data_IF_547848587184
#
_entry.id   IF_547848587184
#
_cell.length_a   1.000
_cell.length_b   1.000
_cell.length_c   1.000
_cell.angle_alpha   90.00
_cell.angle_beta   90.00
_cell.angle_gamma   90.00
#
_symmetry.space_group_name_H-M   'P 1'
#
loop_
_entity.id
_entity.type
_entity.pdbx_description
1 polymer ?
#
# COMPACT_ATOMS: atom_id res chain seq x y z
N UNK A 1 -29.85 0.32 77.62
CA UNK A 1 -28.54 0.67 76.62
C UNK A 1 -28.93 -0.80 75.70
N UNK A 2 -29.48 -0.40 74.43
CA UNK A 2 -29.54 -1.47 73.41
C UNK A 2 -29.83 -0.73 72.15
N UNK A 3 -28.90 -1.74 70.82
CA UNK A 3 -28.75 -1.42 69.87
C UNK A 3 -29.97 -0.50 69.10
N UNK A 4 -29.65 -0.16 67.92
CA UNK A 4 -29.85 -0.28 66.18
C UNK A 4 -29.49 1.15 65.79
N UNK A 5 -28.29 0.61 64.45
CA UNK A 5 -28.06 0.28 63.89
C UNK A 5 -28.95 1.07 62.37
N UNK A 6 -28.70 2.22 61.94
CA UNK A 6 -28.95 2.70 60.21
C UNK A 6 -27.14 2.91 59.12
N UNK A 7 -27.30 1.86 58.83
CA UNK A 7 -26.38 1.87 57.77
C UNK A 7 -26.99 2.65 56.00
N UNK A 8 -25.87 3.60 55.69
CA UNK A 8 -26.23 3.92 54.30
C UNK A 8 -25.02 3.78 53.57
N UNK A 9 -25.36 2.47 53.01
CA UNK A 9 -23.74 2.28 51.98
C UNK A 9 -24.61 2.53 50.73
N UNK A 10 -23.50 3.74 50.36
CA UNK A 10 -23.85 3.93 48.89
C UNK A 10 -22.95 3.03 47.89
N UNK A 11 -23.62 2.09 47.29
CA UNK A 11 -23.09 1.80 46.00
C UNK A 11 -24.16 2.14 45.07
N UNK A 12 -23.27 2.74 43.71
CA UNK A 12 -23.71 3.11 42.72
C UNK A 12 -22.57 3.33 41.76
N UNK A 13 -22.32 1.78 41.21
CA UNK A 13 -22.01 1.75 39.54
C UNK A 13 -21.01 2.32 39.28
N UNK A 14 -19.60 2.56 39.61
CA UNK A 14 -18.26 2.45 38.22
C UNK A 14 -18.58 0.93 37.38
N UNK A 15 -19.31 1.38 36.66
CA UNK A 15 -19.52 0.32 34.96
C UNK A 15 -18.38 1.17 34.79
N UNK A 16 -17.27 0.31 34.30
CA UNK A 16 -16.04 1.00 33.12
C UNK A 16 -16.69 1.45 31.89
N UNK A 17 -15.58 2.58 31.17
CA UNK A 17 -15.66 2.52 29.81
C UNK A 17 -14.36 1.65 29.88
N UNK A 18 -14.56 -0.22 30.11
CA UNK A 18 -13.76 -1.14 29.54
C UNK A 18 -14.44 -1.71 28.44
N UNK A 19 -13.23 -1.22 27.34
CA UNK A 19 -13.53 -2.47 26.14
C UNK A 19 -14.48 -3.20 24.97
N UNK A 20 -14.47 -2.76 24.70
CA UNK A 20 -15.78 -2.92 22.91
C UNK A 20 -14.84 -3.23 22.09
N UNK A 21 -13.69 -3.73 22.05
CA UNK A 21 -13.21 -3.48 20.35
C UNK A 21 -12.26 -5.29 20.34
N UNK A 22 -12.65 -6.38 21.30
CA UNK A 22 -11.91 -7.24 21.49
C UNK A 22 -13.15 -8.84 21.34
N UNK A 23 -13.28 -9.53 20.50
CA UNK A 23 -14.59 -10.16 20.18
C UNK A 23 -15.57 -9.87 19.18
N UNK A 24 -15.35 -9.36 17.72
CA UNK A 24 -16.42 -9.90 16.99
C UNK A 24 -15.49 -10.97 16.36
N UNK A 25 -16.03 -12.66 16.82
CA UNK A 25 -15.47 -13.42 15.58
C UNK A 25 -15.37 -12.64 14.51
N UNK A 26 -14.70 -13.21 13.46
CA UNK A 26 -14.70 -13.09 11.29
C UNK A 26 -16.14 -13.82 11.72
N UNK A 27 -17.03 -13.00 10.48
CA UNK A 27 -18.57 -13.19 10.32
C UNK A 27 -18.14 -13.91 8.95
N UNK A 28 -18.03 -15.56 9.22
CA UNK A 28 -17.50 -16.16 8.49
C UNK A 28 -19.18 -16.56 7.81
N UNK A 29 -18.96 -16.22 5.97
CA UNK A 29 -20.58 -16.32 5.45
C UNK A 29 -20.57 -17.37 5.11
N UNK A 30 -21.57 -18.17 4.94
CA UNK A 30 -21.91 -19.67 4.22
C UNK A 30 -21.05 -19.79 2.89
N UNK A 31 -19.95 -20.69 3.07
CA UNK A 31 -18.87 -20.84 2.30
C UNK A 31 -17.36 -20.31 2.62
N UNK A 32 -17.71 -19.14 3.69
CA UNK A 32 -16.20 -18.97 3.95
C UNK A 32 -15.48 -20.07 4.57
N UNK A 33 -14.46 -20.42 4.32
CA UNK A 33 -13.22 -21.49 5.03
C UNK A 33 -12.35 -20.29 5.71
N UNK A 34 -12.37 -19.49 6.22
CA UNK A 34 -11.09 -18.29 6.23
C UNK A 34 -10.29 -18.21 5.38
N UNK A 35 -10.40 -17.96 3.94
CA UNK A 35 -10.08 -17.62 2.83
C UNK A 35 -10.89 -16.75 1.97
N UNK A 36 -12.27 -16.45 2.47
CA UNK A 36 -12.62 -15.43 1.45
C UNK A 36 -13.95 -16.07 0.45
N UNK A 37 -14.93 -15.21 -0.42
CA UNK A 37 -15.76 -15.71 -1.24
C UNK A 37 -14.92 -16.27 -2.28
N UNK A 38 -15.43 -17.86 -2.77
CA UNK A 38 -15.17 -18.46 -3.66
C UNK A 38 -14.66 -17.73 -4.93
N UNK A 39 -15.36 -16.97 -5.17
CA UNK A 39 -14.82 -15.96 -6.11
C UNK A 39 -14.05 -15.03 -5.72
N UNK A 40 -13.64 -13.97 -4.97
CA UNK A 40 -12.18 -13.37 -4.70
C UNK A 40 -10.92 -13.85 -4.52
N UNK A 41 -11.13 -15.98 -3.45
CA UNK A 41 -10.11 -16.63 -4.01
C UNK A 41 -10.06 -17.09 -5.17
N UNK A 42 -10.98 -17.31 -5.97
CA UNK A 42 -10.53 -17.83 -7.37
C UNK A 42 -9.70 -16.92 -8.32
N UNK A 43 -10.11 -15.84 -7.99
CA UNK A 43 -9.14 -14.21 -8.89
C UNK A 43 -7.85 -14.35 -8.40
N UNK A 44 -7.73 -14.56 -7.20
CA UNK A 44 -6.20 -14.13 -6.38
C UNK A 44 -5.33 -15.93 -6.48
N UNK A 45 -6.26 -16.95 -6.66
CA UNK A 45 -5.53 -18.50 -6.97
C UNK A 45 -5.24 -18.33 -8.67
N UNK A 46 -5.65 -16.98 -9.50
CA UNK A 46 -5.29 -17.29 -10.91
C UNK A 46 -4.12 -16.77 -10.36
N UNK A 47 -3.89 -15.66 -10.17
CA UNK A 47 -2.80 -14.36 -10.31
C UNK A 47 -1.54 -15.08 -9.97
N UNK A 48 -0.95 -14.18 -10.37
CA UNK A 48 0.89 -14.71 -10.00
C UNK A 48 1.41 -14.56 -8.65
N UNK A 49 2.02 -15.34 -7.88
CA UNK A 49 2.42 -15.36 -6.61
C UNK A 49 3.03 -14.12 -5.77
N UNK A 50 2.89 -13.63 -5.03
CA UNK A 50 3.48 -12.20 -4.55
C UNK A 50 4.25 -12.07 -4.38
N UNK A 51 5.15 -13.18 -4.00
CA UNK A 51 6.93 -13.00 -4.20
C UNK A 51 7.46 -12.67 -5.33
N UNK A 52 7.20 -12.65 -6.25
CA UNK A 52 7.75 -13.24 -7.69
C UNK A 52 6.95 -11.39 -8.43
N UNK A 53 5.37 -11.44 -7.78
CA UNK A 53 5.07 -9.58 -7.78
C UNK A 53 6.22 -8.28 -7.01
N UNK A 54 6.48 -8.79 -6.30
CA UNK A 54 7.51 -8.03 -5.21
C UNK A 54 8.58 -7.88 -5.72
N UNK A 55 9.04 -9.09 -6.53
CA UNK A 55 10.46 -9.03 -7.00
C UNK A 55 10.84 -8.10 -8.60
N UNK A 56 9.36 -8.40 -8.93
CA UNK A 56 9.35 -7.45 -10.17
C UNK A 56 9.37 -5.72 -9.96
N UNK A 57 8.50 -5.83 -8.87
CA UNK A 57 8.31 -4.09 -8.24
C UNK A 57 9.29 -3.92 -8.31
N UNK A 58 10.55 -4.64 -7.02
CA UNK A 58 11.55 -3.67 -6.24
C UNK A 58 12.65 -3.92 -7.73
N UNK A 59 12.63 -4.59 -8.56
CA UNK A 59 13.47 -4.61 -10.09
C UNK A 59 13.13 -3.45 -10.85
N UNK A 60 11.82 -3.03 -10.97
CA UNK A 60 11.13 -1.58 -11.95
C UNK A 60 12.07 -0.54 -10.73
N UNK A 61 11.26 -0.36 -9.55
CA UNK A 61 11.90 0.71 -8.46
C UNK A 61 13.58 0.68 -8.83
N UNK A 62 14.15 -0.47 -9.45
CA UNK A 62 15.58 0.07 -9.28
C UNK A 62 16.43 0.69 -10.36
N UNK A 63 15.39 0.21 -11.88
CA UNK A 63 15.76 0.58 -12.72
C UNK A 63 14.87 2.37 -12.98
N UNK A 64 14.41 2.66 -12.32
CA UNK A 64 13.49 3.81 -12.56
C UNK A 64 14.46 4.96 -11.17
N UNK A 65 14.50 4.50 -10.47
CA UNK A 65 15.83 5.22 -9.65
C UNK A 65 16.91 5.68 -10.51
N UNK A 66 17.31 4.31 -10.64
CA UNK A 66 18.81 4.31 -11.52
C UNK A 66 18.93 5.94 -12.66
N UNK A 67 17.75 5.68 -13.99
CA UNK A 67 17.42 6.24 -14.91
C UNK A 67 17.17 7.69 -14.03
N UNK A 68 16.55 7.69 -13.09
CA UNK A 68 16.12 9.17 -12.37
C UNK A 68 17.59 10.04 -11.48
N UNK A 69 18.18 9.36 -11.20
CA UNK A 69 19.83 9.62 -10.66
C UNK A 69 20.57 10.18 -12.20
N UNK A 70 20.55 9.53 -13.15
CA UNK A 70 21.05 10.37 -14.47
C UNK A 70 20.45 11.70 -15.08
N UNK A 71 19.13 11.43 -15.24
CA UNK A 71 18.85 12.81 -15.52
C UNK A 71 18.88 13.64 -14.33
N UNK A 72 18.51 13.64 -13.20
CA UNK A 72 18.24 14.88 -12.06
C UNK A 72 19.90 14.77 -11.64
N UNK A 73 20.64 15.86 -11.91
CA UNK A 73 22.40 16.17 -11.48
C UNK A 73 21.82 16.35 -9.93
N UNK A 74 22.66 15.69 -9.06
CA UNK A 74 23.30 15.77 -7.90
C UNK A 74 21.63 14.79 -7.24
N UNK A 75 21.29 14.48 -7.99
CA UNK A 75 19.86 13.71 -7.13
C UNK A 75 20.43 11.92 -6.89
N UNK A 76 20.17 11.86 -5.90
CA UNK A 76 20.05 10.28 -4.59
C UNK A 76 18.56 9.95 -4.70
N UNK A 77 18.34 8.72 -4.95
CA UNK A 77 17.67 8.11 -4.51
C UNK A 77 17.58 6.69 -3.31
N UNK A 78 16.97 7.42 -2.03
CA UNK A 78 17.70 6.30 -0.77
C UNK A 78 15.58 5.90 -0.22
N UNK A 79 15.77 4.80 0.06
CA UNK A 79 14.46 4.26 0.87
C UNK A 79 14.66 4.85 2.10
N UNK A 80 13.35 5.12 2.55
CA UNK A 80 12.61 5.88 3.89
C UNK A 80 11.73 5.30 3.89
N UNK A 81 11.95 4.80 5.35
CA UNK A 81 11.02 3.55 6.16
C UNK A 81 11.21 2.51 5.86
N UNK A 82 10.21 1.30 6.18
CA UNK A 82 10.12 0.14 5.67
C UNK A 82 9.13 -0.19 4.76
N UNK A 83 9.42 -1.74 4.28
CA UNK A 83 7.67 -1.96 3.11
C UNK A 83 7.35 -2.21 4.21
N UNK A 84 5.73 -2.55 3.80
CA UNK A 84 4.99 -2.95 4.35
C UNK A 84 3.63 -3.43 3.42
N UNK A 85 2.76 -4.19 4.71
CA UNK A 85 2.09 -4.83 3.91
C UNK A 85 0.45 -4.32 4.10
N UNK A 86 -0.96 -4.92 3.75
CA UNK A 86 -1.97 -4.50 4.42
C UNK A 86 -3.22 -5.29 4.03
N UNK A 87 -4.18 -5.45 4.73
CA UNK A 87 -4.80 -6.33 3.87
C UNK A 87 -5.94 -6.05 2.30
N UNK A 88 -6.30 -7.01 1.81
CA UNK A 88 -6.88 -6.37 0.97
C UNK A 88 -8.31 -5.79 1.00
N UNK A 89 -8.32 -4.93 0.06
CA UNK A 89 -9.93 -4.11 0.13
C UNK A 89 -11.20 -5.31 -0.57
N UNK A 90 -11.47 -5.10 -2.01
CA UNK A 90 -12.44 -5.96 -2.35
C UNK A 90 -12.05 -7.56 -1.98
N UNK A 91 -10.97 -7.65 -1.71
CA UNK A 91 -10.32 -9.28 -1.40
C UNK A 91 -10.22 -9.18 -0.13
N UNK A 92 -10.76 -8.25 0.98
CA UNK A 92 -10.25 -8.65 2.46
C UNK A 92 -11.03 -9.61 3.45
N UNK A 93 -12.19 -10.40 2.85
CA UNK A 93 -12.04 -11.82 3.43
C UNK A 93 -11.36 -13.16 3.20
N UNK A 94 -10.08 -12.93 2.34
CA UNK A 94 -9.08 -13.40 2.06
C UNK A 94 -8.15 -13.34 2.68
N UNK A 95 -6.73 -14.04 2.62
CA UNK A 95 -5.42 -14.00 3.56
C UNK A 95 -4.49 -13.24 2.21
N UNK A 96 -5.23 -12.58 1.13
CA UNK A 96 -3.97 -11.41 -0.06
C UNK A 96 -3.53 -10.52 1.07
N UNK A 97 -2.53 -9.84 0.73
CA UNK A 97 -2.25 -8.68 0.88
C UNK A 97 -1.73 -7.83 -0.10
N UNK A 98 -1.28 -6.78 0.29
CA UNK A 98 -1.53 -6.01 -0.86
C UNK A 98 0.16 -5.06 0.02
N UNK A 99 1.45 -5.06 -0.81
CA UNK A 99 2.65 -4.86 -0.21
C UNK A 99 2.85 -3.31 -1.06
N UNK A 100 3.28 -2.81 -0.65
CA UNK A 100 4.07 -1.57 -0.26
C UNK A 100 5.53 -1.51 -0.38
N UNK A 101 6.51 -1.35 -1.15
CA UNK A 101 7.70 -0.53 -1.00
C UNK A 101 8.06 0.31 0.27
N UNK A 102 9.36 0.79 0.61
CA UNK A 102 9.51 1.83 1.33
C UNK A 102 9.35 3.17 0.34
N UNK A 103 9.07 4.57 1.24
CA UNK A 103 9.23 5.70 -0.02
C UNK A 103 10.81 5.63 -0.46
N UNK A 104 10.93 5.74 -1.70
CA UNK A 104 12.37 6.28 -2.17
C UNK A 104 12.42 7.71 -2.73
N UNK A 105 13.38 8.45 -1.84
CA UNK A 105 13.42 9.79 -1.43
C UNK A 105 14.52 10.55 -2.29
N UNK A 106 14.24 11.35 -2.90
CA UNK A 106 15.64 12.49 -3.32
C UNK A 106 15.52 13.75 -2.88
N UNK A 107 16.24 14.29 -2.03
CA UNK A 107 16.64 15.76 -1.01
C UNK A 107 16.53 16.53 -2.41
N UNK A 108 16.52 16.32 -3.89
CA UNK A 108 17.08 16.91 -4.58
C UNK A 108 15.78 17.00 -5.71
N UNK A 109 14.63 17.74 -5.89
CA UNK A 109 13.51 18.12 -6.67
C UNK A 109 14.02 17.96 -8.26
N UNK A 110 12.71 17.26 -8.81
CA UNK A 110 13.18 17.40 -10.27
C UNK A 110 12.50 18.43 -11.00
N UNK A 111 13.72 19.19 -11.62
CA UNK A 111 13.26 20.65 -12.15
C UNK A 111 12.09 20.52 -13.11
N UNK A 112 11.15 22.00 -13.51
CA UNK A 112 10.18 21.69 -14.32
C UNK A 112 10.88 21.44 -15.70
N UNK A 113 11.65 21.64 -16.20
CA UNK A 113 12.64 21.81 -17.18
C UNK A 113 12.92 20.22 -17.32
N UNK A 114 12.91 19.12 -16.75
CA UNK A 114 13.39 17.86 -16.30
C UNK A 114 12.31 16.93 -16.31
N UNK A 115 11.15 17.50 -15.80
CA UNK A 115 10.07 17.14 -15.36
C UNK A 115 9.16 15.77 -16.31
N UNK A 116 9.15 16.39 -17.83
CA UNK A 116 8.30 15.75 -19.02
C UNK A 116 9.35 14.58 -19.17
N UNK A 117 11.25 14.89 -18.90
CA UNK A 117 11.40 13.52 -19.69
C UNK A 117 11.80 12.57 -18.63
N UNK A 118 11.76 12.82 -17.21
CA UNK A 118 11.87 12.27 -16.05
C UNK A 118 10.40 11.45 -15.90
N UNK A 119 9.32 12.07 -15.95
CA UNK A 119 8.17 11.66 -15.67
C UNK A 119 7.64 10.23 -17.25
N UNK A 120 8.05 10.59 -18.16
CA UNK A 120 7.53 9.74 -19.32
C UNK A 120 9.07 8.69 -19.24
N UNK A 121 10.30 9.02 -18.68
CA UNK A 121 10.87 7.83 -18.39
C UNK A 121 10.36 6.67 -17.34
N UNK A 122 9.94 7.18 -16.27
CA UNK A 122 8.93 6.47 -15.45
C UNK A 122 8.03 5.81 -16.24
N UNK A 123 7.07 6.14 -16.94
CA UNK A 123 6.24 5.87 -17.61
C UNK A 123 6.71 4.40 -18.13
N UNK A 124 8.00 4.98 -19.23
CA UNK A 124 8.07 3.64 -20.10
C UNK A 124 9.07 2.24 -19.20
N UNK A 125 9.31 2.38 -18.40
CA UNK A 125 10.12 2.07 -17.41
C UNK A 125 8.67 1.31 -16.80
N UNK A 126 7.82 1.88 -16.41
CA UNK A 126 6.84 1.20 -15.31
C UNK A 126 6.19 0.10 -15.88
N UNK A 127 5.92 0.44 -17.49
CA UNK A 127 4.95 -0.33 -18.98
C UNK A 127 5.63 -1.81 -18.79
N UNK A 128 6.78 -2.11 -18.82
CA UNK A 128 7.57 -2.88 -18.80
C UNK A 128 6.96 -4.11 -17.65
N UNK A 129 6.48 -3.67 -16.62
CA UNK A 129 6.09 -4.44 -15.49
C UNK A 129 4.68 -4.44 -15.33
N UNK A 130 3.95 -3.60 -16.11
CA UNK A 130 2.41 -4.34 -16.28
C UNK A 130 1.29 -2.65 -15.13
N UNK A 131 2.49 -1.35 -15.49
CA UNK A 131 2.18 -0.45 -14.96
C UNK A 131 1.90 0.73 -16.02
N UNK A 132 0.15 0.44 -16.32
CA UNK A 132 -0.11 0.77 -17.75
C UNK A 132 -0.87 2.24 -18.04
N UNK A 133 -1.92 2.45 -17.01
CA UNK A 133 -3.04 2.88 -16.82
C UNK A 133 -2.39 4.55 -16.28
N UNK A 134 -1.78 5.54 -16.64
CA UNK A 134 -1.52 7.26 -16.30
C UNK A 134 -2.54 7.48 -15.67
N UNK A 135 -3.09 7.45 -14.48
CA UNK A 135 -4.25 7.88 -13.89
C UNK A 135 -3.91 9.60 -13.63
N UNK A 136 -2.73 9.83 -13.38
CA UNK A 136 -2.49 11.51 -13.23
C UNK A 136 -1.00 11.64 -13.65
N UNK A 137 -0.78 12.94 -14.35
CA UNK A 137 0.38 13.33 -14.71
C UNK A 137 0.62 14.85 -14.74
N UNK A 138 1.13 15.41 -14.25
CA UNK A 138 1.50 17.17 -14.21
C UNK A 138 1.76 17.23 -15.61
N UNK A 139 0.74 18.36 -16.21
CA UNK A 139 1.16 18.80 -17.63
C UNK A 139 1.57 20.34 -17.24
N UNK A 140 2.57 20.86 -18.05
CA UNK A 140 3.72 22.32 -17.53
C UNK A 140 3.89 22.60 -17.01
N UNK A 141 4.63 21.73 -16.02
CA UNK A 141 5.27 21.88 -14.79
C UNK A 141 5.88 22.99 -14.47
N UNK A 142 5.75 23.64 -13.05
CA UNK A 142 6.54 24.72 -12.57
C UNK A 142 7.22 24.34 -11.52
N UNK A 143 8.52 24.94 -11.13
CA UNK A 143 9.03 25.12 -9.80
C UNK A 143 8.89 25.08 -8.36
N UNK A 144 7.47 26.07 -8.85
CA UNK A 144 6.67 26.89 -7.43
C UNK A 144 5.61 25.96 -7.23
N UNK A 145 4.84 24.66 -8.01
CA UNK A 145 4.14 23.74 -7.63
C UNK A 145 4.43 22.38 -7.39
N UNK A 146 3.68 21.42 -6.88
CA UNK A 146 3.89 19.92 -6.67
C UNK A 146 4.04 19.57 -7.73
N UNK A 147 4.70 18.83 -8.23
CA UNK A 147 4.17 17.72 -10.06
C UNK A 147 3.97 16.02 -9.72
N UNK A 148 3.42 15.42 -10.18
CA UNK A 148 2.51 14.42 -9.52
C UNK A 148 2.59 13.64 -11.09
N UNK A 149 2.31 11.73 -10.71
CA UNK A 149 2.37 11.42 -11.74
C UNK A 149 1.61 10.16 -10.73
N UNK A 150 0.95 9.86 -11.50
CA UNK A 150 -0.07 8.07 -10.70
C UNK A 150 0.10 7.35 -11.83
N UNK A 151 0.55 5.84 -11.77
CA UNK A 151 0.05 4.90 -12.90
C UNK A 151 -0.33 3.54 -12.08
N UNK A 152 -1.09 2.87 -13.00
CA UNK A 152 -1.88 1.59 -12.27
C UNK A 152 -0.92 0.67 -13.15
N UNK A 153 -1.71 -0.67 -12.43
CA UNK A 153 -2.03 -2.20 -13.28
C UNK A 153 -2.60 -2.49 -13.27
N UNK A 154 -2.83 -3.67 -13.93
CA UNK A 154 -4.60 -4.05 -14.08
C UNK A 154 -5.13 -4.57 -12.81
N UNK A 155 -4.37 -5.15 -11.50
CA UNK A 155 -4.71 -5.58 -10.77
C UNK A 155 -4.55 -4.77 -9.29
N UNK A 156 -5.10 -2.87 -9.71
CA UNK A 156 -5.05 -2.15 -9.27
C UNK A 156 -3.42 -1.38 -7.95
N UNK A 157 -2.60 -2.40 -8.47
CA UNK A 157 -1.34 -1.69 -8.08
C UNK A 157 -0.83 -0.22 -8.46
N UNK A 158 -0.52 0.32 -7.74
CA UNK A 158 0.04 2.00 -7.85
C UNK A 158 1.93 2.43 -7.36
N UNK A 159 2.06 2.71 -8.57
CA UNK A 159 2.75 3.64 -8.48
C UNK A 159 2.79 5.16 -8.40
N UNK A 160 3.39 5.54 -7.44
CA UNK A 160 2.91 7.29 -7.57
C UNK A 160 4.94 8.00 -6.92
N UNK A 161 5.00 8.67 -7.96
CA UNK A 161 6.26 9.67 -8.37
C UNK A 161 5.57 10.95 -8.58
N UNK A 162 6.31 11.62 -7.25
CA UNK A 162 6.15 13.44 -7.49
C UNK A 162 7.15 13.75 -6.73
N UNK A 163 7.14 15.15 -6.64
CA UNK A 163 8.50 16.48 -6.52
C UNK A 163 7.76 17.72 -6.39
N UNK A 164 8.22 18.32 -5.03
CA UNK A 164 8.12 19.82 -4.97
C UNK A 164 9.56 19.96 -4.57
N UNK A 165 9.20 20.22 -3.34
CA UNK A 165 11.08 20.25 -2.30
C UNK A 165 11.96 19.30 -2.46
N UNK A 166 11.40 17.93 -2.71
CA UNK A 166 12.20 17.04 -2.61
C UNK A 166 11.09 16.20 -3.67
N UNK A 167 11.98 15.15 -4.23
CA UNK A 167 11.13 13.99 -5.09
C UNK A 167 11.41 12.86 -4.27
N UNK A 168 9.85 12.18 -4.55
CA UNK A 168 9.48 10.86 -3.60
C UNK A 168 8.84 9.71 -4.81
N UNK A 169 8.81 8.54 -4.63
CA UNK A 169 8.19 7.18 -5.45
C UNK A 169 7.93 6.38 -4.07
N UNK A 170 6.75 5.70 -4.40
CA UNK A 170 6.13 4.35 -3.86
C UNK A 170 6.22 3.35 -5.00
N UNK A 171 6.07 2.53 -4.56
CA UNK A 171 5.24 1.63 -5.32
C UNK A 171 4.52 0.45 -4.58
N UNK A 172 2.52 0.41 -4.65
CA UNK A 172 2.04 -0.75 -3.82
C UNK A 172 1.46 -1.59 -5.25
N UNK A 173 1.87 -2.95 -4.63
CA UNK A 173 1.16 -4.06 -5.60
C UNK A 173 -0.03 -3.76 -5.95
N UNK A 174 -1.28 -4.94 -6.79
CA UNK A 174 -2.48 -4.98 -6.08
C UNK A 174 -2.29 -6.14 -4.99
N UNK A 175 -3.64 -7.05 -4.70
CA UNK A 175 -4.03 -8.22 -3.81
C UNK A 175 -3.06 -9.16 -4.63
N UNK A 176 -2.34 -9.99 -3.82
CA UNK A 176 -1.57 -11.49 -4.02
C UNK A 176 -1.71 -12.24 -2.69
N UNK A 177 -2.12 -13.20 -3.10
CA UNK A 177 -2.08 -14.24 -2.06
C UNK A 177 -0.14 -14.89 -2.26
N UNK A 178 0.64 -15.16 -1.47
CA UNK A 178 1.84 -15.99 -1.17
C UNK A 178 1.68 -17.53 -1.90
N UNK A 179 2.92 -18.29 -2.37
CA UNK A 179 2.94 -19.38 -2.41
C UNK A 179 2.55 -20.10 -1.69
N UNK A 180 2.76 -20.31 -0.24
CA UNK A 180 2.13 -20.86 0.53
C UNK A 180 0.69 -20.52 0.79
N UNK A 181 0.44 -19.49 0.60
CA UNK A 181 -1.10 -19.40 0.91
C UNK A 181 -2.06 -19.76 -0.16
N UNK A 182 -1.77 -19.77 -1.47
CA UNK A 182 -2.54 -20.78 -2.08
C UNK A 182 -2.13 -22.33 -2.33
N UNK A 183 -1.26 -22.44 -1.86
CA UNK A 183 -0.95 -23.97 -1.32
C UNK A 183 -2.16 -24.69 -0.32
N UNK A 184 -2.15 -23.82 0.86
CA UNK A 184 -3.11 -23.54 2.00
C UNK A 184 -4.70 -23.99 1.92
N UNK A 185 -4.85 -22.82 0.37
CA UNK A 185 -6.69 -22.55 -0.38
C UNK A 185 -6.71 -23.47 -1.48
N UNK A 186 -6.40 -24.19 -1.44
CA UNK A 186 -6.49 -25.97 -2.27
C UNK A 186 -6.70 -26.97 -2.19
#
# INVERSE_FOLDING_TARGET
MGRLILALAMVLALAGCGHMFDTMPPVTGEGDHGYGTPEELGTLLERRDAEQVIADRDRMIGEITTALGDIVPGARWLPHGEPHSSVCGDFGSTDGSIYFSPHYVSKVPVPAALWDQASRTVIDIAAKFGYTDVVSRTENATDDVAKDLTIRDADNGRLAFGSMQASTMYVGTGCYLTAEQKQQAR
#
